data_IF_043711263237
#
_entry.id   IF_043711263237
#
_cell.length_a   1.000
_cell.length_b   1.000
_cell.length_c   1.000
_cell.angle_alpha   90.00
_cell.angle_beta   90.00
_cell.angle_gamma   90.00
#
_symmetry.space_group_name_H-M   'P 1'
#
loop_
_entity.id
_entity.type
_entity.pdbx_description
1 polymer ?
#
# COMPACT_ATOMS: atom_id res chain seq x y z
N UNK A 1 -23.22 -10.17 -4.80
CA UNK A 1 -23.69 -8.91 -3.66
C UNK A 1 -25.42 -9.90 -4.06
N UNK A 2 -26.00 -10.88 -4.17
CA UNK A 2 -27.22 -11.27 -3.83
C UNK A 2 -27.85 -11.35 -2.96
N UNK A 3 -27.55 -10.68 -1.23
CA UNK A 3 -27.75 -11.14 -0.44
C UNK A 3 -27.92 -9.15 0.23
N UNK A 4 -27.10 -8.28 -0.74
CA UNK A 4 -27.32 -7.00 -0.58
C UNK A 4 -28.54 -6.09 -0.31
N UNK A 5 -28.74 -5.89 1.13
CA UNK A 5 -30.25 -5.21 0.82
C UNK A 5 -30.39 -3.67 1.36
N UNK A 6 -29.06 -3.33 1.86
CA UNK A 6 -28.74 -2.33 2.78
C UNK A 6 -27.36 -1.10 2.43
N UNK A 7 -27.54 -0.03 2.26
CA UNK A 7 -26.30 0.57 2.10
C UNK A 7 -26.54 2.03 2.23
N UNK A 8 -25.64 1.95 3.06
CA UNK A 8 -25.10 3.14 4.20
C UNK A 8 -24.60 4.50 3.19
N UNK A 9 -24.73 5.69 3.50
CA UNK A 9 -24.01 6.65 3.14
C UNK A 9 -24.00 7.85 4.33
N UNK A 10 -22.83 7.48 5.56
CA UNK A 10 -22.18 8.13 6.67
C UNK A 10 -21.61 9.37 6.36
N UNK A 11 -21.53 10.51 6.77
CA UNK A 11 -21.35 11.87 6.33
C UNK A 11 -20.32 12.31 7.46
N UNK A 12 -19.62 11.31 8.46
CA UNK A 12 -18.41 11.75 9.87
C UNK A 12 -18.40 10.25 9.66
N UNK A 13 -16.70 10.22 9.69
CA UNK A 13 -15.76 8.49 10.01
C UNK A 13 -16.81 8.23 11.60
N UNK A 14 -17.49 8.58 12.61
CA UNK A 14 -17.93 8.04 13.76
C UNK A 14 -19.17 7.22 13.27
N UNK A 15 -20.48 7.92 12.20
CA UNK A 15 -21.31 7.32 11.67
C UNK A 15 -20.80 6.41 10.83
N UNK A 16 -19.67 6.19 10.23
CA UNK A 16 -19.08 5.06 9.46
C UNK A 16 -19.27 4.10 10.73
N UNK A 17 -18.27 3.71 11.35
CA UNK A 17 -18.01 3.22 12.27
C UNK A 17 -19.09 2.62 13.01
N UNK A 18 -20.15 3.44 13.41
CA UNK A 18 -21.66 3.10 14.15
C UNK A 18 -22.61 2.31 13.31
N UNK A 19 -22.19 2.48 11.75
CA UNK A 19 -23.25 1.53 10.72
C UNK A 19 -22.33 -0.08 10.79
N UNK A 20 -21.08 0.13 10.78
CA UNK A 20 -20.10 -0.96 11.15
C UNK A 20 -20.53 -1.86 12.01
N UNK A 21 -20.60 -1.14 13.24
CA UNK A 21 -20.52 -2.14 14.86
C UNK A 21 -22.63 -2.58 15.07
N UNK A 22 -23.19 -1.61 14.40
CA UNK A 22 -24.83 -1.66 14.96
C UNK A 22 -24.85 -3.17 13.74
N UNK A 23 -24.46 -3.38 12.72
CA UNK A 23 -25.01 -3.89 11.66
C UNK A 23 -25.67 -5.27 11.80
N UNK A 24 -27.04 -5.67 11.63
CA UNK A 24 -27.39 -6.80 11.55
C UNK A 24 -26.98 -7.29 10.03
N UNK A 25 -26.44 -8.66 10.57
CA UNK A 25 -25.77 -9.34 9.07
C UNK A 25 -24.19 -8.93 9.03
N UNK A 26 -23.61 -9.49 7.76
CA UNK A 26 -22.78 -9.43 7.60
C UNK A 26 -22.23 -8.22 6.82
N UNK A 27 -21.63 -6.81 6.87
CA UNK A 27 -21.42 -5.14 6.55
C UNK A 27 -20.06 -5.41 6.11
N UNK A 28 -20.05 -4.83 5.43
CA UNK A 28 -18.66 -4.34 4.63
C UNK A 28 -18.56 -2.75 3.97
N UNK A 29 -16.90 -1.82 4.57
CA UNK A 29 -16.72 -0.50 4.08
C UNK A 29 -16.51 -0.74 2.71
N UNK A 30 -17.23 0.35 1.91
CA UNK A 30 -16.64 0.44 0.41
C UNK A 30 -16.26 1.89 0.18
N UNK A 31 -15.21 1.97 -0.88
CA UNK A 31 -14.69 3.44 -0.97
C UNK A 31 -14.80 3.78 -2.72
N UNK A 32 -13.53 3.53 -2.92
CA UNK A 32 -13.42 3.13 -4.99
C UNK A 32 -14.18 1.76 -5.33
N UNK A 33 -14.80 1.00 -4.39
CA UNK A 33 -15.56 -0.20 -5.33
C UNK A 33 -14.56 -1.06 -6.32
N UNK A 34 -13.58 -0.69 -6.07
CA UNK A 34 -12.94 -1.94 -7.01
C UNK A 34 -12.87 -3.48 -6.78
N UNK A 35 -12.35 -3.38 -5.36
CA UNK A 35 -11.84 -4.26 -4.73
C UNK A 35 -13.29 -5.49 -4.26
N UNK A 36 -14.82 -4.69 -4.30
CA UNK A 36 -15.53 -5.33 -4.00
C UNK A 36 -15.98 -5.56 -4.89
N UNK A 37 -15.97 -5.52 -6.29
CA UNK A 37 -16.35 -6.03 -7.41
C UNK A 37 -15.73 -7.19 -8.08
N UNK A 38 -14.54 -7.49 -7.48
CA UNK A 38 -13.64 -8.77 -7.46
C UNK A 38 -14.17 -9.39 -6.36
N UNK A 39 -14.16 -9.08 -5.21
CA UNK A 39 -14.88 -10.28 -4.61
C UNK A 39 -16.22 -10.25 -4.40
N UNK A 40 -16.67 -11.05 -4.84
CA UNK A 40 -18.31 -11.24 -5.17
C UNK A 40 -18.90 -11.66 -3.84
N UNK A 41 -18.80 -11.04 -2.70
CA UNK A 41 -18.73 -11.62 -1.58
C UNK A 41 -20.50 -11.93 -1.04
N UNK A 42 -21.18 -13.25 -1.72
CA UNK A 42 -22.62 -13.38 -1.74
C UNK A 42 -23.07 -13.40 -0.14
N UNK A 43 -22.16 -13.18 0.61
CA UNK A 43 -22.85 -12.82 2.45
C UNK A 43 -22.96 -11.80 2.77
N UNK A 44 -22.21 -10.59 1.88
CA UNK A 44 -22.88 -9.65 2.36
C UNK A 44 -24.21 -8.74 2.29
N UNK A 45 -24.38 -8.42 3.88
CA UNK A 45 -25.95 -7.84 3.19
C UNK A 45 -25.86 -6.11 3.29
N UNK A 46 -24.84 -5.79 3.81
CA UNK A 46 -24.96 -4.23 3.72
C UNK A 46 -23.62 -3.72 3.67
N UNK A 47 -23.47 -2.44 2.86
CA UNK A 47 -22.30 -1.57 2.40
C UNK A 47 -22.36 -0.44 2.94
N UNK A 48 -21.03 -0.22 3.94
CA UNK A 48 -21.32 1.19 4.53
C UNK A 48 -20.38 2.34 3.12
N UNK A 49 -20.88 3.23 3.08
CA UNK A 49 -19.89 4.25 1.80
C UNK A 49 -19.29 5.28 2.11
N UNK A 50 -17.90 4.82 2.76
CA UNK A 50 -16.75 6.17 3.23
C UNK A 50 -16.29 7.60 1.83
N UNK A 51 -16.76 6.80 0.90
CA UNK A 51 -16.12 7.86 -0.31
C UNK A 51 -16.84 9.19 -0.45
N UNK A 52 -17.41 10.01 0.09
CA UNK A 52 -18.14 10.96 0.08
C UNK A 52 -17.49 11.67 1.79
N UNK A 53 -16.77 10.85 2.78
CA UNK A 53 -16.61 11.60 4.22
C UNK A 53 -14.81 12.51 3.57
N UNK A 54 -15.62 13.85 3.76
CA UNK A 54 -14.10 15.03 3.09
C UNK A 54 -13.02 14.78 4.19
N UNK A 55 -13.00 14.15 5.53
CA UNK A 55 -12.20 14.20 6.24
C UNK A 55 -11.38 12.95 5.71
N UNK A 56 -11.74 12.04 4.85
CA UNK A 56 -10.60 10.85 4.16
C UNK A 56 -10.16 11.50 3.07
N UNK A 57 -10.18 12.20 2.65
CA UNK A 57 -10.17 12.86 1.38
C UNK A 57 -9.17 14.02 1.29
N UNK A 58 -7.77 13.53 1.12
CA UNK A 58 -6.60 15.17 1.21
C UNK A 58 -5.40 14.14 0.68
N UNK A 59 -3.99 14.94 0.91
CA UNK A 59 -3.14 14.65 0.63
C UNK A 59 -2.05 16.29 1.58
N UNK A 60 -1.72 16.17 2.47
CA UNK A 60 -1.64 17.15 3.68
C UNK A 60 -0.10 16.57 4.07
N UNK A 61 0.98 17.44 3.94
CA UNK A 61 2.59 17.70 4.20
C UNK A 61 2.82 18.66 5.19
N UNK A 62 3.33 18.31 6.37
CA UNK A 62 4.26 18.62 7.39
C UNK A 62 5.94 18.52 7.42
N UNK A 63 6.45 19.29 8.24
CA UNK A 63 8.05 19.18 8.07
C UNK A 63 8.41 17.57 7.69
N UNK A 64 8.08 16.66 9.04
CA UNK A 64 8.19 15.30 9.13
C UNK A 64 7.63 14.06 7.91
N UNK A 65 6.36 14.41 7.55
CA UNK A 65 5.57 13.50 7.33
C UNK A 65 4.89 14.08 6.20
N UNK A 66 4.30 13.34 5.06
CA UNK A 66 2.85 13.44 4.27
C UNK A 66 2.17 12.38 4.89
N UNK A 67 0.90 13.01 4.73
CA UNK A 67 -0.71 12.44 5.73
C UNK A 67 -1.66 12.06 4.71
N UNK A 68 -1.98 11.29 4.39
CA UNK A 68 -3.07 10.68 3.23
C UNK A 68 -4.35 10.11 3.59
N UNK A 69 -5.21 10.61 3.22
CA UNK A 69 -6.41 10.51 3.78
C UNK A 69 -6.79 9.13 3.21
N UNK A 70 -7.60 8.35 3.90
CA UNK A 70 -8.04 6.72 2.90
C UNK A 70 -8.56 6.82 1.48
N UNK A 71 -9.77 7.64 1.53
CA UNK A 71 -10.42 7.95 0.15
C UNK A 71 -9.54 8.84 -0.68
N UNK A 72 -8.21 9.47 -0.62
CA UNK A 72 -7.90 9.79 -1.52
C UNK A 72 -7.52 8.96 -2.61
N UNK A 73 -7.55 9.25 -3.60
CA UNK A 73 -7.95 8.39 -4.92
C UNK A 73 -6.15 8.58 -5.78
N UNK A 74 -5.83 7.23 -6.13
CA UNK A 74 -4.64 7.00 -6.73
C UNK A 74 -3.94 7.90 -7.60
N UNK A 75 -5.19 8.33 -8.41
CA UNK A 75 -4.95 9.40 -9.37
C UNK A 75 -4.23 10.73 -9.10
N UNK A 76 -4.76 11.24 -7.56
CA UNK A 76 -4.55 12.16 -7.00
C UNK A 76 -3.13 11.96 -5.94
N UNK A 77 -2.58 11.17 -5.77
CA UNK A 77 -1.28 10.80 -5.49
C UNK A 77 -0.75 10.63 -6.27
N UNK A 78 -0.92 9.79 -8.12
CA UNK A 78 0.20 10.35 -8.52
C UNK A 78 0.30 11.51 -9.59
N UNK A 79 -0.64 12.59 -9.54
CA UNK A 79 -0.29 13.70 -9.55
C UNK A 79 0.02 14.57 -8.51
N UNK A 80 0.05 14.41 -7.43
CA UNK A 80 0.04 15.61 -6.42
C UNK A 80 1.41 16.50 -6.62
N UNK A 81 1.22 17.77 -6.32
CA UNK A 81 2.28 18.77 -6.58
C UNK A 81 3.17 18.54 -5.10
N UNK A 82 1.82 18.29 -4.03
CA UNK A 82 3.11 18.49 -3.09
C UNK A 82 3.68 17.13 -2.41
N UNK A 83 3.47 16.47 -3.04
CA UNK A 83 4.46 14.78 -3.11
C UNK A 83 5.77 15.17 -3.76
N UNK A 84 6.41 15.65 -2.43
CA UNK A 84 8.11 16.02 -3.04
C UNK A 84 9.12 14.97 -2.37
N UNK A 85 10.35 15.26 -3.01
CA UNK A 85 11.61 14.80 -2.39
C UNK A 85 11.81 12.95 -2.52
N UNK A 86 12.36 12.64 -1.80
CA UNK A 86 12.23 10.74 -2.08
C UNK A 86 11.10 10.25 -2.11
N UNK A 87 10.22 10.50 -0.67
CA UNK A 87 9.28 9.71 -0.21
C UNK A 87 8.38 10.04 -1.25
N UNK A 88 7.28 11.20 -1.71
CA UNK A 88 6.68 11.58 -2.59
C UNK A 88 7.03 11.09 -3.98
N UNK A 89 8.34 11.24 -4.31
CA UNK A 89 8.56 10.26 -5.39
C UNK A 89 8.49 9.15 -5.64
N UNK A 90 8.26 8.49 -4.87
CA UNK A 90 8.33 7.09 -4.78
C UNK A 90 6.82 6.27 -4.97
N UNK A 91 5.77 7.62 -3.88
CA UNK A 91 4.61 7.49 -4.22
C UNK A 91 4.18 7.44 -5.14
N UNK A 92 4.44 8.29 -6.16
CA UNK A 92 4.01 8.94 -7.27
C UNK A 92 4.71 7.89 -8.33
N UNK A 93 5.61 7.41 -8.36
CA UNK A 93 6.20 6.18 -9.15
C UNK A 93 5.16 5.32 -8.97
N UNK A 94 4.96 4.44 -7.87
CA UNK A 94 4.14 3.01 -7.90
C UNK A 94 2.82 3.48 -8.14
N UNK A 95 2.23 5.03 -7.60
CA UNK A 95 0.80 5.00 -8.23
C UNK A 95 0.52 5.24 -9.79
N UNK A 96 1.61 5.68 -10.31
CA UNK A 96 2.04 5.49 -11.82
C UNK A 96 1.57 4.34 -12.51
N UNK A 97 2.20 3.52 -11.72
CA UNK A 97 2.16 2.09 -13.07
C UNK A 97 1.03 1.32 -12.34
N UNK A 98 -0.31 1.56 -11.50
CA UNK A 98 -1.47 1.30 -11.25
C UNK A 98 -2.60 1.00 -12.46
N UNK A 99 -2.66 0.61 -12.99
CA UNK A 99 -3.63 0.46 -14.18
C UNK A 99 -3.82 1.52 -14.99
N UNK A 100 -5.23 1.90 -15.78
CA UNK A 100 -5.49 3.11 -16.36
C UNK A 100 -5.85 4.14 -15.48
N UNK A 101 -5.97 5.27 -16.15
CA UNK A 101 -6.25 6.59 -14.91
C UNK A 101 -7.82 6.66 -14.67
N UNK A 102 -8.38 5.61 -15.44
CA UNK A 102 -9.89 4.93 -15.10
C UNK A 102 -10.12 4.24 -13.92
N UNK A 103 -9.06 3.65 -13.60
CA UNK A 103 -9.19 3.12 -12.71
C UNK A 103 -8.04 3.13 -11.61
N UNK A 104 -7.14 4.43 -11.40
CA UNK A 104 -6.50 4.97 -10.64
C UNK A 104 -7.40 6.16 -9.70
N UNK A 105 -8.69 6.92 -10.60
CA UNK A 105 -9.79 7.45 -10.13
C UNK A 105 -11.00 7.25 -9.79
N UNK A 106 -10.65 5.52 -9.65
CA UNK A 106 -11.40 4.71 -8.67
C UNK A 106 -10.98 4.11 -7.24
N UNK A 107 -9.95 3.62 -7.51
CA UNK A 107 -8.93 3.20 -6.15
C UNK A 107 -8.22 4.11 -5.19
N UNK A 108 -8.86 3.84 -4.43
CA UNK A 108 -8.20 4.70 -2.78
C UNK A 108 -7.12 4.58 -2.14
N UNK A 109 -6.96 5.30 -1.39
CA UNK A 109 -5.30 4.51 -0.94
C UNK A 109 -5.93 3.52 -0.06
N UNK A 110 -6.67 4.19 1.21
CA UNK A 110 -6.80 2.75 2.06
C UNK A 110 -7.47 1.75 1.40
N UNK A 111 -8.13 1.78 0.42
CA UNK A 111 -8.48 1.07 -0.20
C UNK A 111 -7.99 -0.38 -0.76
N UNK A 112 -7.09 0.54 -1.35
CA UNK A 112 -6.17 -0.42 -2.33
C UNK A 112 -4.72 -1.12 -0.63
N UNK A 113 -4.92 -0.91 -0.20
CA UNK A 113 -4.19 -1.03 1.18
C UNK A 113 -5.02 -2.10 1.68
N UNK A 114 -6.18 -2.18 1.93
CA UNK A 114 -7.11 -3.03 2.47
C UNK A 114 -7.12 -4.55 1.84
N UNK A 115 -7.75 -3.70 0.52
CA UNK A 115 -7.37 -4.94 -0.80
C UNK A 115 -6.50 -5.82 -0.69
N UNK A 116 -5.50 -5.40 -0.94
CA UNK A 116 -3.85 -6.18 -0.72
C UNK A 116 -4.07 -7.04 -1.22
N UNK A 117 -4.23 -6.38 -2.74
CA UNK A 117 -4.04 -7.71 -3.95
C UNK A 117 -2.27 -8.27 -3.96
N UNK A 118 -2.28 -9.12 -4.66
CA UNK A 118 -0.96 -10.11 -4.78
C UNK A 118 -0.18 -8.89 -5.60
N UNK A 119 -0.85 -8.15 -6.34
CA UNK A 119 -0.38 -7.28 -7.57
C UNK A 119 -0.47 -5.59 -7.58
N UNK A 120 -0.76 -5.08 -5.87
CA UNK A 120 -1.12 -3.98 -5.90
C UNK A 120 0.53 -3.13 -5.55
N UNK A 121 0.42 -1.97 -6.11
CA UNK A 121 1.85 -1.41 -6.37
C UNK A 121 2.36 -0.86 -4.78
N UNK A 122 1.37 0.10 -4.62
CA UNK A 122 1.08 1.27 -3.23
C UNK A 122 1.52 0.52 -2.39
N UNK A 123 1.16 -0.50 -1.87
CA UNK A 123 1.60 -1.07 -0.40
C UNK A 123 3.07 -1.56 -0.65
N UNK A 124 3.79 -1.83 -1.42
CA UNK A 124 5.19 -2.23 -1.70
C UNK A 124 6.03 -0.60 -1.34
N UNK A 125 5.50 0.33 -2.13
CA UNK A 125 6.06 1.46 -1.73
C UNK A 125 6.09 2.61 -0.48
N UNK A 126 4.28 2.27 0.42
CA UNK A 126 4.30 2.11 1.73
C UNK A 126 5.47 1.79 2.64
N UNK A 127 5.39 -0.21 2.19
CA UNK A 127 6.35 -0.99 3.03
C UNK A 127 7.81 -0.25 2.87
N UNK A 128 8.43 0.26 2.04
CA UNK A 128 9.79 0.43 1.92
C UNK A 128 9.87 1.41 2.60
N UNK A 129 8.65 3.07 2.61
CA UNK A 129 9.01 3.63 2.97
C UNK A 129 8.50 3.86 4.83
N UNK A 130 8.60 2.44 5.47
CA UNK A 130 7.78 2.71 6.50
C UNK A 130 7.00 3.43 6.87
N UNK A 131 5.61 3.11 5.88
CA UNK A 131 4.57 4.06 6.23
C UNK A 131 4.15 3.36 7.57
N UNK A 132 3.13 4.70 8.54
CA UNK A 132 2.26 4.16 9.30
C UNK A 132 1.01 4.29 8.54
N UNK A 133 0.07 3.19 9.33
CA UNK A 133 -1.86 3.31 8.98
C UNK A 133 -2.56 4.05 10.21
N UNK A 134 -3.20 4.78 10.20
CA UNK A 134 -4.11 4.98 11.47
C UNK A 134 -5.79 4.74 11.00
N UNK A 135 -5.45 3.83 12.11
CA UNK A 135 -7.39 3.13 12.20
C UNK A 135 -8.08 3.75 13.38
N UNK A 136 -9.21 4.14 12.46
CA UNK A 136 -10.51 4.64 13.37
C UNK A 136 -11.67 3.56 13.76
N UNK A 137 -11.60 3.94 15.22
CA UNK A 137 -12.97 3.60 15.36
C UNK A 137 -13.75 4.42 16.06
N UNK A 138 -14.42 5.57 15.62
CA UNK A 138 -15.40 6.55 15.52
C UNK A 138 -13.79 7.63 16.55
N UNK A 139 -14.12 8.60 17.45
CA UNK A 139 -13.10 9.00 18.16
C UNK A 139 -12.02 8.68 18.61
N UNK A 140 -11.79 7.21 19.12
CA UNK A 140 -10.26 6.47 18.91
C UNK A 140 -9.61 6.56 17.58
N UNK A 141 -8.37 6.36 17.61
CA UNK A 141 -7.31 6.31 16.96
C UNK A 141 -6.02 5.13 17.16
N UNK A 142 -5.70 4.35 16.46
CA UNK A 142 -4.60 3.50 16.77
C UNK A 142 -3.78 4.18 15.41
N UNK A 143 -2.44 4.16 15.80
CA UNK A 143 -1.67 4.48 14.67
C UNK A 143 -0.47 3.07 14.59
N UNK A 144 0.05 2.23 13.60
CA UNK A 144 0.65 1.05 13.40
C UNK A 144 1.38 1.58 12.43
N UNK A 145 2.52 0.52 12.28
CA UNK A 145 2.93 -0.07 10.85
C UNK A 145 2.25 -0.57 9.90
N UNK A 146 2.79 0.11 8.60
CA UNK A 146 2.10 -0.77 7.46
C UNK A 146 2.11 -2.26 7.50
N UNK A 147 3.35 -1.92 7.65
CA UNK A 147 3.89 -3.37 7.55
C UNK A 147 2.88 -4.74 8.80
N UNK A 148 2.93 -4.51 9.67
CA UNK A 148 1.58 -5.07 10.53
C UNK A 148 0.28 -5.40 10.19
N UNK A 149 -0.65 -4.30 9.51
CA UNK A 149 -1.70 -4.70 8.62
C UNK A 149 -1.21 -5.52 7.34
N UNK A 150 -0.26 -5.59 6.42
CA UNK A 150 0.34 -6.34 5.50
C UNK A 150 0.31 -7.80 6.02
N UNK A 151 1.06 -8.15 7.08
CA UNK A 151 1.51 -9.48 7.46
C UNK A 151 -0.08 -10.12 7.48
N UNK A 152 -1.06 -9.43 8.99
CA UNK A 152 -2.24 -9.73 9.24
C UNK A 152 -3.48 -9.58 8.13
N UNK A 153 -3.27 -8.61 7.23
CA UNK A 153 -4.59 -8.56 6.24
C UNK A 153 -5.89 -7.79 7.07
N UNK A 154 -6.14 -6.91 6.24
CA UNK A 154 -6.95 -5.96 6.82
C UNK A 154 -8.60 -6.90 8.05
N UNK A 155 -8.97 -7.67 6.66
CA UNK A 155 -10.26 -8.28 7.75
C UNK A 155 -9.77 -9.11 9.29
N UNK A 156 -8.40 -9.49 9.33
CA UNK A 156 -8.05 -9.93 10.77
C UNK A 156 -7.22 -8.76 11.66
N UNK A 157 -7.11 -8.11 10.98
CA UNK A 157 -6.35 -6.50 11.94
C UNK A 157 -7.30 -5.55 12.36
N UNK A 158 -8.30 -4.85 11.22
CA UNK A 158 -9.54 -4.35 11.95
C UNK A 158 -10.31 -4.87 12.47
N UNK A 159 -10.78 -4.01 13.75
CA UNK A 159 -12.21 -4.83 14.36
C UNK A 159 -13.80 -4.07 13.71
N UNK A 160 -14.75 -5.20 13.76
CA UNK A 160 -15.59 -4.55 13.26
C UNK A 160 -15.85 -3.54 13.16
N UNK A 161 -16.10 -2.84 13.84
CA UNK A 161 -16.37 -1.33 13.49
C UNK A 161 -15.10 -0.14 13.47
N UNK A 162 -13.98 -0.66 12.86
CA UNK A 162 -12.72 -0.03 13.13
C UNK A 162 -12.49 0.43 11.45
N UNK A 163 -11.93 1.11 10.18
CA UNK A 163 -11.65 1.99 9.36
C UNK A 163 -10.37 1.95 9.53
N UNK A 164 -9.76 2.24 8.48
CA UNK A 164 -8.14 2.60 7.69
C UNK A 164 -8.76 4.19 7.15
N UNK A 165 -8.06 5.17 8.01
CA UNK A 165 -8.65 6.43 8.03
C UNK A 165 -7.60 7.18 7.43
N UNK A 166 -5.88 7.29 7.27
CA UNK A 166 -5.09 7.68 6.94
C UNK A 166 -4.07 6.57 6.95
N UNK A 167 -3.03 7.43 5.80
CA UNK A 167 -1.89 6.69 5.90
C UNK A 167 -0.58 7.85 6.07
N UNK A 168 -0.20 7.47 7.13
CA UNK A 168 1.46 8.50 7.33
C UNK A 168 2.76 8.00 6.94
N UNK A 169 3.46 8.85 6.28
CA UNK A 169 4.50 8.23 5.02
C UNK A 169 5.67 9.22 5.40
N UNK A 170 6.78 9.10 6.10
CA UNK A 170 7.53 9.95 6.58
C UNK A 170 8.62 10.61 5.48
N UNK A 171 9.09 11.48 5.33
CA UNK A 171 9.39 12.88 4.49
C UNK A 171 10.70 13.00 3.88
N UNK A 172 11.35 11.88 4.53
CA UNK A 172 12.67 11.71 4.32
C UNK A 172 13.79 13.05 3.39
N UNK A 173 14.55 13.37 4.03
CA UNK A 173 15.62 14.51 3.95
C UNK A 173 17.23 14.13 2.87
N UNK A 174 17.82 14.96 2.81
CA UNK A 174 18.77 14.57 2.04
C UNK A 174 19.71 13.79 2.01
N UNK A 175 20.42 12.90 1.82
CA UNK A 175 20.80 11.49 1.76
C UNK A 175 20.00 10.44 1.80
N UNK A 176 18.66 10.30 1.48
CA UNK A 176 17.85 9.52 0.73
C UNK A 176 17.53 9.33 -0.22
N UNK A 177 17.96 7.94 -1.22
CA UNK A 177 17.51 7.85 -2.62
C UNK A 177 16.06 6.99 -2.34
N UNK A 178 15.11 6.48 -3.42
CA UNK A 178 14.25 6.09 -3.64
C UNK A 178 14.09 5.37 -5.02
N UNK A 179 13.71 4.03 -5.23
CA UNK A 179 13.76 3.66 -6.76
C UNK A 179 11.93 3.10 -6.78
N UNK A 180 11.55 2.53 -7.68
CA UNK A 180 10.08 2.08 -7.78
C UNK A 180 10.48 1.27 -9.32
N UNK A 181 10.32 0.00 -9.36
CA UNK A 181 10.02 -0.56 -10.48
C UNK A 181 9.28 -1.81 -10.54
N UNK A 182 8.52 -2.34 -12.01
CA UNK A 182 7.55 -2.92 -12.08
C UNK A 182 8.53 -3.55 -13.53
N UNK A 183 8.05 -5.13 -13.70
CA UNK A 183 8.16 -5.90 -14.89
C UNK A 183 6.70 -6.05 -15.03
N UNK A 184 6.30 -5.73 -15.70
CA UNK A 184 4.54 -6.17 -16.53
C UNK A 184 4.48 -6.71 -18.19
N UNK A 185 3.89 -7.53 -18.50
CA UNK A 185 3.48 -7.91 -20.16
C UNK A 185 3.52 -6.55 -20.76
N UNK A 186 2.38 -6.07 -20.05
CA UNK A 186 2.35 -4.08 -20.78
C UNK A 186 2.29 -3.19 -19.94
N UNK A 187 1.68 -2.04 -19.88
CA UNK A 187 2.03 -1.15 -19.26
C UNK A 187 0.82 -0.97 -18.09
N UNK A 188 -0.08 -1.63 -18.75
CA UNK A 188 -1.64 -1.79 -17.22
C UNK A 188 -1.60 -2.96 -16.81
N UNK A 189 -1.27 -3.77 -17.31
CA UNK A 189 -1.29 -5.15 -16.77
C UNK A 189 -1.03 -5.54 -15.32
N UNK A 190 -1.26 -6.43 -14.63
CA UNK A 190 -0.89 -6.67 -13.23
C UNK A 190 0.88 -7.29 -13.20
N UNK A 191 1.53 -6.72 -12.07
CA UNK A 191 2.97 -6.60 -11.90
C UNK A 191 3.08 -8.33 -12.11
N UNK A 192 4.56 -8.90 -12.74
CA UNK A 192 5.07 -9.79 -12.72
C UNK A 192 5.99 -10.10 -11.31
N UNK A 193 6.48 -8.56 -11.48
CA UNK A 193 7.23 -8.55 -10.08
C UNK A 193 7.13 -7.07 -9.94
N UNK A 194 6.98 -6.64 -8.70
CA UNK A 194 7.32 -4.93 -8.56
C UNK A 194 8.54 -4.83 -7.40
N UNK A 195 8.73 -3.74 -7.56
CA UNK A 195 9.76 -3.49 -6.44
C UNK A 195 9.99 -2.27 -6.04
N UNK A 196 9.77 -1.90 -4.88
CA UNK A 196 10.21 -0.27 -4.00
C UNK A 196 11.48 -0.03 -3.15
N UNK A 197 12.66 0.59 -3.66
CA UNK A 197 13.49 0.85 -2.64
C UNK A 197 14.03 2.01 -2.05
N UNK A 198 14.30 1.93 -0.95
CA UNK A 198 14.62 3.53 -0.22
C UNK A 198 16.61 3.25 0.65
N UNK A 199 16.85 3.71 -0.02
CA UNK A 199 18.55 4.00 0.73
C UNK A 199 18.72 5.37 1.43
N UNK A 200 19.06 5.40 2.62
CA UNK A 200 19.50 6.84 3.52
C UNK A 200 21.09 6.14 3.51
N UNK A 201 22.03 7.18 3.19
CA UNK A 201 23.06 7.18 3.30
C UNK A 201 23.52 8.46 4.38
N UNK A 202 24.82 8.28 4.95
CA UNK A 202 25.35 9.20 5.93
C UNK A 202 27.11 9.07 5.43
N UNK A 203 27.54 9.50 5.24
CA UNK A 203 28.99 10.24 4.50
C UNK A 203 29.16 8.87 3.57
N UNK A 204 28.65 9.00 2.93
CA UNK A 204 28.97 7.64 1.94
C UNK A 204 28.44 6.10 1.92
N UNK A 205 27.89 6.04 3.17
CA UNK A 205 28.01 4.89 3.22
C UNK A 205 26.38 4.51 3.94
N UNK A 206 25.97 3.19 3.15
CA UNK A 206 24.32 2.75 3.18
C UNK A 206 23.95 3.06 5.09
N UNK A 207 23.39 3.76 5.75
CA UNK A 207 22.95 4.29 6.80
C UNK A 207 21.28 2.73 7.47
N UNK A 208 20.83 3.23 6.50
CA UNK A 208 19.62 2.09 6.34
C UNK A 208 19.50 1.83 4.85
N UNK A 209 18.75 0.70 5.14
CA UNK A 209 18.50 0.15 3.80
C UNK A 209 16.49 -0.24 3.59
N UNK A 210 15.70 -0.18 2.41
CA UNK A 210 14.23 -1.04 2.56
C UNK A 210 14.08 -1.18 1.36
N UNK A 211 13.81 -2.45 1.25
CA UNK A 211 14.08 -3.33 -0.13
C UNK A 211 12.32 -3.97 -0.12
N UNK A 212 11.44 -3.77 -0.63
CA UNK A 212 10.24 -4.51 -0.70
C UNK A 212 10.13 -4.49 -1.78
N UNK A 213 9.62 -6.06 -2.09
CA UNK A 213 9.02 -6.66 -3.21
C UNK A 213 7.56 -7.25 -3.12
N UNK A 214 7.06 -7.36 -4.54
CA UNK A 214 5.51 -7.93 -4.39
C UNK A 214 5.14 -8.58 -5.73
N UNK A 215 4.17 -9.29 -6.13
CA UNK A 215 3.64 -9.94 -6.62
C UNK A 215 4.19 -11.83 -7.04
N UNK A 216 5.31 -11.72 -6.23
CA UNK A 216 5.79 -13.07 -6.02
C UNK A 216 5.85 -13.82 -4.89
N UNK A 217 4.83 -12.71 -4.28
CA UNK A 217 4.41 -13.77 -2.57
C UNK A 217 2.51 -13.72 -2.55
N UNK A 218 1.94 -13.75 -1.67
CA UNK A 218 0.36 -13.65 -1.12
C UNK A 218 0.41 -12.52 -1.00
N UNK A 219 1.72 -11.56 -0.40
CA UNK A 219 1.54 -10.26 -0.11
C UNK A 219 3.10 -9.73 0.05
N UNK A 220 3.05 -8.20 -0.17
CA UNK A 220 4.77 -7.89 -0.19
C UNK A 220 5.41 -8.33 0.75
N UNK A 221 6.67 -8.00 0.55
CA UNK A 221 7.85 -8.64 1.13
C UNK A 221 9.00 -8.33 1.35
N UNK A 222 9.66 -7.73 2.35
CA UNK A 222 10.81 -7.21 2.65
C UNK A 222 12.01 -8.32 2.35
N UNK A 223 12.93 -7.87 1.68
CA UNK A 223 14.37 -8.25 1.24
C UNK A 223 15.43 -8.38 2.47
N UNK A 224 15.02 -8.65 3.65
CA UNK A 224 16.08 -8.45 4.63
C UNK A 224 17.62 -8.95 4.68
N UNK A 225 17.76 -10.04 4.01
CA UNK A 225 19.15 -10.52 3.71
C UNK A 225 19.71 -8.69 2.89
N UNK A 226 19.05 -8.71 1.65
CA UNK A 226 19.52 -8.27 0.61
C UNK A 226 19.56 -5.97 1.56
N UNK A 227 18.52 -6.29 2.26
CA UNK A 227 19.08 -4.92 3.61
C UNK A 227 20.05 -5.48 4.24
N UNK A 228 20.12 -6.19 5.28
CA UNK A 228 21.28 -6.55 6.01
C UNK A 228 22.67 -6.69 5.38
N UNK A 229 22.63 -6.97 4.33
CA UNK A 229 23.92 -6.84 3.52
C UNK A 229 25.03 -5.40 3.13
N UNK A 230 23.74 -4.39 2.53
CA UNK A 230 23.74 -3.14 1.93
C UNK A 230 24.17 -2.28 3.47
N UNK A 231 23.64 -2.45 4.57
CA UNK A 231 23.87 -1.52 5.56
C UNK A 231 25.13 -1.85 6.01
N UNK A 232 25.63 -0.37 6.20
CA UNK A 232 27.36 -0.35 7.00
C UNK A 232 28.02 0.05 5.85
N UNK A 233 27.87 -0.72 4.34
CA UNK A 233 29.17 -0.77 3.22
C UNK A 233 28.75 0.71 2.59
N UNK A 234 29.74 0.94 1.88
CA UNK A 234 29.60 2.16 0.53
C UNK A 234 28.96 1.33 -0.28
N UNK A 235 28.24 2.03 -1.35
CA UNK A 235 27.71 1.41 -2.53
C UNK A 235 28.37 1.37 -3.63
N UNK A 236 28.87 0.44 -4.21
CA UNK A 236 29.36 -0.31 -5.61
C UNK A 236 28.84 -1.37 -6.77
N UNK A 237 28.88 -1.27 -7.68
CA UNK A 237 28.47 -1.88 -8.41
C UNK A 237 28.55 -3.82 -7.80
N UNK A 238 29.10 -4.25 -7.46
CA UNK A 238 29.94 -5.22 -7.27
C UNK A 238 28.41 -5.55 -6.06
N UNK A 239 28.38 -4.78 -4.59
CA UNK A 239 27.74 -4.78 -3.66
C UNK A 239 25.89 -5.03 -4.38
N UNK A 240 25.85 -3.77 -5.00
CA UNK A 240 24.55 -4.18 -5.77
C UNK A 240 24.13 -5.18 -6.26
N UNK A 241 25.04 -5.84 -7.13
CA UNK A 241 24.56 -7.19 -7.73
C UNK A 241 24.61 -8.10 -6.72
N UNK A 242 25.63 -8.40 -5.78
CA UNK A 242 25.40 -8.95 -4.98
C UNK A 242 24.04 -8.82 -3.88
N UNK A 243 23.61 -7.90 -3.44
CA UNK A 243 22.24 -7.96 -2.72
C UNK A 243 21.08 -7.88 -3.56
N UNK A 244 21.38 -7.71 -4.64
CA UNK A 244 19.98 -8.67 -5.52
C UNK A 244 20.12 -9.89 -5.72
N UNK A 245 21.07 -10.83 -5.93
CA UNK A 245 21.46 -12.22 -6.26
C UNK A 245 20.83 -12.68 -4.73
N UNK A 246 20.84 -11.82 -3.66
CA UNK A 246 20.45 -12.09 -2.31
C UNK A 246 18.69 -12.05 -1.72
N UNK A 247 18.40 -10.90 -2.52
CA UNK A 247 17.08 -10.00 -2.54
C UNK A 247 15.80 -11.27 -2.41
N UNK A 248 16.47 -12.72 -3.09
CA UNK A 248 15.04 -13.63 -3.38
C UNK A 248 15.39 -14.83 -2.71
N UNK A 249 16.89 -14.94 -1.45
CA UNK A 249 17.62 -16.00 -1.22
C UNK A 249 16.20 -16.70 -0.09
N UNK A 250 15.56 -15.96 0.50
CA UNK A 250 14.59 -16.09 2.05
C UNK A 250 13.52 -16.17 1.90
N UNK A 251 13.10 -16.29 0.13
CA UNK A 251 11.65 -15.68 -0.31
C UNK A 251 10.83 -16.79 -1.15
N UNK A 252 9.81 -17.12 -0.42
CA UNK A 252 9.48 -18.51 -1.33
C UNK A 252 8.61 -17.45 -2.46
N UNK A 253 8.66 -18.20 -3.66
CA UNK A 253 8.82 -17.31 -4.57
C UNK A 253 7.75 -18.03 -5.27
N UNK A 254 5.91 -17.79 -5.58
CA UNK A 254 5.07 -18.25 -6.43
C UNK A 254 5.25 -18.20 -7.86
N UNK A 255 5.12 -19.03 -8.39
CA UNK A 255 4.65 -19.79 -9.68
C UNK A 255 2.94 -19.01 -10.09
N UNK A 256 2.88 -18.62 -11.21
CA UNK A 256 1.47 -18.46 -11.40
C UNK A 256 1.36 -18.26 -13.25
N UNK A 257 -0.06 -17.85 -13.75
CA UNK A 257 -0.26 -17.84 -15.25
C UNK A 257 0.56 -16.87 -15.57
N UNK A 258 1.17 -15.95 -15.24
CA UNK A 258 1.89 -15.00 -15.37
C UNK A 258 3.11 -15.19 -15.67
N UNK A 259 3.88 -15.86 -14.78
CA UNK A 259 5.15 -16.54 -15.01
C UNK A 259 5.89 -17.28 -13.99
N UNK A 260 6.56 -18.46 -14.57
CA UNK A 260 7.49 -19.17 -13.57
C UNK A 260 8.41 -18.47 -11.97
N UNK A 261 8.76 -19.59 -11.15
CA UNK A 261 9.51 -19.04 -10.14
C UNK A 261 10.67 -18.48 -10.94
N UNK A 262 11.35 -18.99 -11.74
CA UNK A 262 12.74 -19.30 -11.83
C UNK A 262 12.72 -17.66 -12.72
N UNK A 263 11.79 -17.27 -13.47
CA UNK A 263 11.60 -16.19 -14.51
C UNK A 263 11.56 -14.79 -13.27
N UNK A 264 11.14 -14.92 -12.12
CA UNK A 264 10.61 -14.06 -11.45
C UNK A 264 11.54 -13.77 -10.53
N UNK A 265 12.09 -15.30 -10.45
CA UNK A 265 13.79 -14.70 -9.82
C UNK A 265 15.04 -14.21 -10.39
N UNK A 266 14.76 -14.39 -11.34
CA UNK A 266 16.15 -13.81 -12.44
C UNK A 266 15.78 -12.03 -12.37
#
# INVERSE_FOLDING_TARGET
>A
LKKLTRFYHPKTIEEACQFLGNGEGRTAVIAGGTSAALRADSSLEALVDISHISELNYINKDAAFYRIGACTRVQDIYKSPDLKGPAGKLLQAAAGKIGSTLLRNAITAGGNLAGLFPWSDLPVAYMALDAEVVCRRGRPKRTVPVMSLIETRAPQFLAANEIIAEIIVPAYGPGTGTAFAKLAKTANDYAIISLAVRLTLKEGVVNQARIAVNAITAQPVRCLEAEKLLEGKALSEELIAEAANKATDSINIRKDIRASEEYRRE
#
